data_IF_670122787340
#
_entry.id   IF_670122787340
#
_cell.length_a   1.000
_cell.length_b   1.000
_cell.length_c   1.000
_cell.angle_alpha   90.00
_cell.angle_beta   90.00
_cell.angle_gamma   90.00
#
_symmetry.space_group_name_H-M   'P 1'
#
loop_
_entity.id
_entity.type
_entity.pdbx_description
1 polymer ?
#
# COMPACT_ATOMS: atom_id res chain seq x y z
N UNK A 1 18.59 12.98 10.54
CA UNK A 1 18.51 12.80 11.77
C UNK A 1 17.16 13.71 12.34
N UNK A 2 16.57 13.49 12.47
CA UNK A 2 15.52 13.67 13.76
C UNK A 2 15.67 14.03 15.41
N UNK A 3 15.09 14.98 15.44
CA UNK A 3 15.71 15.59 17.43
C UNK A 3 13.60 15.48 17.38
N UNK A 4 13.56 15.94 19.10
CA UNK A 4 12.39 17.06 19.36
C UNK A 4 13.23 17.94 19.65
N UNK A 5 12.62 18.91 20.01
CA UNK A 5 12.20 20.17 20.68
C UNK A 5 13.39 20.00 21.68
N UNK A 6 14.45 20.82 22.25
CA UNK A 6 15.39 20.63 23.33
C UNK A 6 16.20 19.65 23.28
N UNK A 7 16.45 18.63 22.39
CA UNK A 7 16.91 17.13 22.14
C UNK A 7 18.73 17.94 21.66
N UNK A 8 19.40 17.69 22.10
CA UNK A 8 21.00 17.56 21.75
C UNK A 8 21.53 16.53 20.80
N UNK A 9 21.78 16.79 19.76
CA UNK A 9 22.68 15.85 18.84
C UNK A 9 23.64 15.16 19.51
N UNK A 10 23.61 13.89 19.35
CA UNK A 10 24.84 13.45 20.40
C UNK A 10 25.76 12.90 18.55
N UNK A 11 26.86 13.33 18.78
CA UNK A 11 27.63 12.38 17.99
C UNK A 11 28.30 10.79 18.22
N UNK A 12 28.75 9.95 17.70
CA UNK A 12 29.10 8.77 17.70
C UNK A 12 30.34 9.11 18.43
N UNK A 13 31.08 8.51 19.40
CA UNK A 13 32.74 8.35 20.58
C UNK A 13 33.44 7.60 19.13
N UNK A 14 34.58 7.95 17.84
CA UNK A 14 34.81 7.09 17.93
C UNK A 14 36.72 7.25 18.97
N UNK A 15 36.61 5.79 18.96
CA UNK A 15 37.91 5.27 20.60
C UNK A 15 39.05 6.29 20.51
N UNK A 16 39.55 6.79 19.34
CA UNK A 16 41.04 7.39 19.60
C UNK A 16 41.39 8.69 18.90
N UNK A 17 40.24 8.76 17.72
CA UNK A 17 40.23 10.11 17.48
C UNK A 17 39.39 11.56 18.28
N UNK A 18 40.12 12.45 18.93
CA UNK A 18 39.39 13.77 19.22
C UNK A 18 37.92 13.78 18.54
N UNK A 19 37.00 14.69 19.49
CA UNK A 19 35.84 13.76 18.73
C UNK A 19 35.52 15.31 17.36
N UNK A 20 34.60 14.79 16.50
CA UNK A 20 34.11 15.29 15.89
C UNK A 20 33.76 16.81 16.02
N UNK A 21 34.28 18.08 15.91
CA UNK A 21 33.32 19.33 16.23
C UNK A 21 32.46 19.31 14.69
N UNK A 22 31.11 20.29 15.57
CA UNK A 22 30.34 20.79 14.52
C UNK A 22 30.47 21.94 14.32
N UNK A 23 30.74 22.08 13.22
CA UNK A 23 30.98 23.73 12.84
C UNK A 23 29.74 23.83 11.36
N UNK A 24 28.64 24.80 11.79
CA UNK A 24 27.57 24.97 10.84
C UNK A 24 27.29 26.98 11.19
N UNK A 25 26.52 27.56 10.44
CA UNK A 25 26.04 28.54 10.49
C UNK A 25 25.33 29.04 11.89
N UNK A 26 25.18 28.24 13.19
CA UNK A 26 25.04 28.34 13.78
C UNK A 26 25.25 27.06 15.10
N UNK A 27 25.74 27.74 15.91
CA UNK A 27 26.36 26.47 16.91
C UNK A 27 25.03 25.38 17.38
N UNK A 28 24.43 24.48 16.53
CA UNK A 28 23.26 23.80 17.06
C UNK A 28 23.45 22.45 18.33
N UNK A 29 24.00 22.93 19.35
CA UNK A 29 23.75 21.66 19.82
C UNK A 29 22.34 21.68 21.09
N UNK A 30 21.42 22.32 20.82
CA UNK A 30 20.29 22.12 21.39
C UNK A 30 19.43 23.36 20.28
N UNK A 31 18.42 22.72 19.55
CA UNK A 31 17.36 23.02 18.70
C UNK A 31 16.42 23.45 19.33
N UNK A 32 15.86 24.41 19.91
CA UNK A 32 14.52 24.51 20.42
C UNK A 32 13.81 24.73 19.33
N UNK A 33 13.32 25.47 18.27
CA UNK A 33 12.81 25.51 17.41
C UNK A 33 12.23 24.42 16.32
N UNK A 34 11.36 24.04 15.90
CA UNK A 34 10.70 22.85 14.83
C UNK A 34 11.54 23.86 13.65
N UNK A 35 12.33 23.37 13.16
CA UNK A 35 12.73 23.12 11.76
C UNK A 35 13.46 22.23 10.77
N UNK A 36 13.86 22.58 10.01
CA UNK A 36 15.13 22.02 9.07
C UNK A 36 16.67 22.47 9.36
N UNK A 37 17.48 21.83 9.75
CA UNK A 37 18.83 22.51 10.19
C UNK A 37 19.78 21.61 9.14
N UNK A 38 20.72 22.30 8.74
CA UNK A 38 22.12 21.37 7.86
C UNK A 38 23.67 21.64 9.09
N UNK A 39 23.94 20.57 9.01
CA UNK A 39 25.18 20.66 10.47
C UNK A 39 26.13 19.47 9.66
N UNK A 40 27.27 20.96 9.14
CA UNK A 40 29.03 19.91 8.68
C UNK A 40 29.78 19.57 10.03
N UNK A 41 29.72 18.34 9.89
CA UNK A 41 30.73 18.05 11.06
C UNK A 41 32.22 18.19 10.20
N UNK A 42 33.20 18.78 10.97
CA UNK A 42 34.52 18.70 10.82
C UNK A 42 35.37 18.02 11.61
N UNK A 43 36.34 17.68 11.01
CA UNK A 43 38.04 16.76 11.72
C UNK A 43 38.95 18.07 11.69
N UNK A 44 38.96 18.10 13.29
CA UNK A 44 39.89 19.08 13.67
C UNK A 44 39.35 20.43 13.79
N UNK A 45 37.84 20.52 13.53
CA UNK A 45 36.98 22.00 13.09
C UNK A 45 37.30 22.64 11.98
N UNK A 46 37.98 22.03 11.31
CA UNK A 46 38.44 22.97 9.77
C UNK A 46 38.17 21.86 8.28
N UNK A 47 38.31 20.62 8.83
CA UNK A 47 37.86 19.49 7.48
C UNK A 47 37.01 19.29 7.71
N UNK A 48 36.05 19.69 6.41
CA UNK A 48 34.57 18.84 6.21
C UNK A 48 35.03 17.75 6.08
N UNK A 49 34.21 16.85 7.12
CA UNK A 49 34.19 15.04 6.67
C UNK A 49 32.15 14.89 5.87
N UNK A 50 31.32 15.29 6.79
CA UNK A 50 29.95 15.45 6.22
C UNK A 50 29.25 16.52 6.75
N UNK A 51 28.24 16.74 5.62
CA UNK A 51 27.12 17.37 5.98
C UNK A 51 25.72 16.50 6.43
N UNK A 52 24.95 17.06 7.93
CA UNK A 52 24.04 15.97 8.32
C UNK A 52 22.99 16.92 8.44
N UNK A 53 22.12 16.61 7.86
CA UNK A 53 20.68 17.16 7.57
C UNK A 53 19.72 16.71 9.22
N UNK A 54 19.60 17.83 10.10
CA UNK A 54 18.56 17.32 10.91
C UNK A 54 17.29 17.95 10.78
N UNK A 55 16.65 17.73 11.42
CA UNK A 55 14.82 17.90 11.57
C UNK A 55 14.24 18.02 12.83
N UNK A 56 14.35 18.81 13.51
CA UNK A 56 13.94 18.99 14.40
C UNK A 56 12.06 19.36 14.48
N UNK A 57 11.53 18.51 15.37
CA UNK A 57 10.02 17.90 15.04
C UNK A 57 9.31 17.57 16.02
N UNK A 58 8.02 18.05 16.76
CA UNK A 58 7.23 17.08 17.94
C UNK A 58 6.69 15.60 17.07
N UNK A 59 7.26 14.51 18.37
CA UNK A 59 6.68 13.35 17.56
C UNK A 59 5.48 13.35 17.60
N UNK A 60 5.29 12.60 16.68
CA UNK A 60 4.25 12.15 15.95
C UNK A 60 3.66 11.28 17.30
N UNK A 61 2.32 11.19 17.28
CA UNK A 61 1.87 10.29 18.14
C UNK A 61 0.13 9.92 17.28
N UNK A 62 0.08 8.36 16.69
CA UNK A 62 -0.50 7.97 16.24
C UNK A 62 -1.36 6.80 16.65
N UNK A 63 -2.85 6.24 16.15
CA UNK A 63 -3.11 4.96 16.27
C UNK A 63 -2.28 3.71 15.55
N UNK A 64 -1.91 2.79 16.27
CA UNK A 64 -1.72 1.99 15.38
C UNK A 64 -2.16 0.41 15.41
N UNK A 65 -2.69 0.04 14.12
CA UNK A 65 -4.01 -0.73 13.65
C UNK A 65 -3.57 -1.93 13.35
N UNK A 66 -2.85 -2.20 12.19
CA UNK A 66 -2.83 -3.75 11.99
C UNK A 66 -4.07 -4.12 11.33
N UNK A 67 -5.48 -3.96 11.41
CA UNK A 67 -7.05 -4.55 11.02
C UNK A 67 -6.78 -4.27 9.06
N UNK A 68 -7.04 -5.07 8.61
CA UNK A 68 -7.25 -5.62 7.51
C UNK A 68 -8.57 -4.62 6.95
N UNK A 69 -8.12 -4.06 5.32
CA UNK A 69 -9.20 -3.13 4.55
C UNK A 69 -9.20 -3.68 3.48
N UNK A 70 -10.15 -3.73 2.80
CA UNK A 70 -10.41 -3.80 1.41
C UNK A 70 -10.36 -1.95 0.64
N UNK A 71 -9.56 -1.94 -0.65
CA UNK A 71 -9.33 -1.21 -1.01
C UNK A 71 -10.14 -1.26 -2.78
N UNK A 72 -10.53 -0.05 -2.80
CA UNK A 72 -11.29 0.00 -4.40
C UNK A 72 -10.53 1.04 -5.06
N UNK A 73 -9.80 1.06 -5.88
CA UNK A 73 -9.36 2.14 -6.60
C UNK A 73 -10.13 2.62 -7.86
N UNK A 74 -10.23 3.50 -8.27
CA UNK A 74 -11.29 4.22 -9.35
C UNK A 74 -10.16 5.09 -10.36
N UNK A 75 -9.74 4.07 -11.45
CA UNK A 75 -8.81 4.68 -11.74
C UNK A 75 -9.67 5.39 -13.28
N UNK A 76 -9.55 6.30 -14.23
CA UNK A 76 -10.12 6.92 -15.18
C UNK A 76 -10.11 6.00 -16.01
N UNK A 77 -11.68 5.56 -16.20
CA UNK A 77 -11.88 4.50 -17.13
C UNK A 77 -11.49 2.31 -16.39
N UNK A 78 -11.95 1.88 -16.68
CA UNK A 78 -11.95 0.15 -16.02
C UNK A 78 -11.00 -0.15 -16.83
N UNK A 79 -9.78 -0.73 -15.80
CA UNK A 79 -8.16 -0.90 -16.17
C UNK A 79 -8.71 -2.65 -16.45
N UNK A 80 -8.17 -2.96 -17.75
CA UNK A 80 -7.83 -4.37 -17.60
C UNK A 80 -6.84 -4.71 -17.33
N UNK A 81 -7.39 -5.50 -15.62
CA UNK A 81 -5.73 -6.11 -14.90
C UNK A 81 -5.99 -7.77 -15.31
N UNK A 82 -6.64 -8.65 -16.00
CA UNK A 82 -6.31 -10.01 -16.11
C UNK A 82 -7.75 -10.19 -17.03
N UNK A 83 -8.15 -11.04 -17.81
CA UNK A 83 -8.89 -12.16 -18.90
C UNK A 83 -9.54 -13.17 -17.85
N UNK A 84 -10.57 -13.42 -18.01
CA UNK A 84 -11.53 -14.88 -17.78
C UNK A 84 -12.59 -15.33 -18.76
N UNK A 85 -12.34 -16.09 -19.00
CA UNK A 85 -13.53 -16.81 -20.06
C UNK A 85 -14.62 -17.54 -19.28
N UNK A 86 -15.69 -16.85 -20.36
CA UNK A 86 -17.14 -16.64 -19.85
C UNK A 86 -17.77 -17.96 -20.36
N UNK A 87 -18.71 -18.44 -19.38
CA UNK A 87 -19.16 -19.72 -19.56
C UNK A 87 -20.40 -19.40 -20.34
N UNK A 88 -20.52 -19.84 -21.47
CA UNK A 88 -21.54 -20.00 -22.42
C UNK A 88 -22.93 -21.09 -22.16
N UNK A 89 -23.78 -20.99 -22.26
CA UNK A 89 -25.08 -22.07 -22.12
C UNK A 89 -25.34 -23.11 -23.18
N UNK A 90 -24.54 -23.02 -24.32
CA UNK A 90 -23.97 -24.25 -24.82
C UNK A 90 -22.71 -25.22 -24.54
N UNK A 91 -22.36 -24.94 -23.22
CA UNK A 91 -21.21 -25.33 -22.98
C UNK A 91 -19.33 -24.95 -23.12
N UNK A 92 -19.21 -23.86 -24.08
CA UNK A 92 -18.51 -23.47 -24.84
C UNK A 92 -17.85 -22.25 -23.24
N UNK A 93 -16.35 -21.78 -23.87
CA UNK A 93 -16.64 -20.54 -23.13
C UNK A 93 -16.07 -19.44 -24.69
N UNK A 94 -15.94 -17.90 -24.09
CA UNK A 94 -15.43 -17.04 -25.00
C UNK A 94 -14.92 -16.17 -24.40
N UNK A 95 -14.20 -15.35 -24.85
CA UNK A 95 -13.68 -13.98 -24.60
C UNK A 95 -13.35 -13.01 -25.15
N UNK A 96 -14.99 -12.20 -24.95
CA UNK A 96 -14.80 -11.04 -25.98
C UNK A 96 -14.03 -10.00 -25.97
N UNK A 97 -13.60 -9.96 -24.69
CA UNK A 97 -12.32 -9.03 -24.82
C UNK A 97 -11.05 -8.96 -25.32
N UNK A 98 -10.85 -10.25 -25.11
CA UNK A 98 -9.82 -10.89 -26.39
C UNK A 98 -9.66 -10.89 -27.83
N UNK A 99 -10.87 -11.28 -28.09
CA UNK A 99 -11.63 -11.55 -29.41
C UNK A 99 -11.61 -10.11 -30.40
N UNK A 100 -11.55 -8.86 -29.36
CA UNK A 100 -12.13 -7.55 -29.77
C UNK A 100 -10.57 -6.88 -29.81
N UNK A 101 -9.05 -7.22 -29.39
CA UNK A 101 -7.80 -7.26 -29.51
C UNK A 101 -7.40 -6.11 -28.18
N UNK A 102 -8.33 -6.30 -27.11
CA UNK A 102 -8.50 -6.38 -25.98
C UNK A 102 -6.86 -6.49 -24.98
N UNK A 103 -6.18 -5.59 -24.42
CA UNK A 103 -4.89 -6.37 -24.04
C UNK A 103 -4.94 -6.42 -22.01
N UNK A 104 -4.01 -6.52 -21.63
CA UNK A 104 -3.71 -6.55 -19.93
C UNK A 104 -3.18 -4.90 -20.15
N UNK A 105 -3.54 -3.81 -19.39
CA UNK A 105 -3.53 -2.80 -18.96
C UNK A 105 -3.83 -1.70 -19.74
N UNK A 106 -4.83 -2.00 -20.83
CA UNK A 106 -6.01 -1.06 -21.74
C UNK A 106 -6.68 -0.70 -20.91
N UNK A 107 -6.90 0.46 -20.57
CA UNK A 107 -8.03 1.14 -20.09
C UNK A 107 -9.19 1.60 -20.30
N UNK A 108 -10.85 1.09 -20.80
CA UNK A 108 -11.99 1.22 -21.09
C UNK A 108 -12.17 2.25 -20.57
N UNK A 109 -12.67 3.27 -21.90
CA UNK A 109 -12.90 4.88 -20.72
C UNK A 109 -14.38 4.69 -21.74
N UNK A 110 -14.85 4.38 -22.25
CA UNK A 110 -16.28 4.13 -22.96
C UNK A 110 -16.73 2.94 -23.43
N UNK A 111 -17.56 2.44 -23.10
CA UNK A 111 -18.21 1.36 -24.12
C UNK A 111 -19.64 2.18 -24.76
N UNK A 112 -20.25 1.77 -25.98
CA UNK A 112 -20.98 3.25 -26.56
C UNK A 112 -21.16 3.87 -26.49
N UNK A 113 -21.96 4.60 -25.47
CA UNK A 113 -22.55 5.86 -25.14
C UNK A 113 -22.07 6.35 -23.45
N UNK A 114 -21.60 4.78 -22.61
CA UNK A 114 -21.74 4.73 -21.22
C UNK A 114 -20.17 4.95 -21.24
N UNK A 115 -19.96 6.50 -20.42
CA UNK A 115 -18.58 6.40 -19.77
C UNK A 115 -18.44 5.43 -18.94
N UNK A 116 -16.99 4.56 -19.03
CA UNK A 116 -16.69 3.56 -17.91
C UNK A 116 -15.91 3.83 -16.81
N UNK A 117 -16.24 4.56 -15.97
CA UNK A 117 -15.26 5.14 -14.64
C UNK A 117 -15.35 3.80 -13.59
N UNK A 118 -15.86 3.01 -13.44
CA UNK A 118 -16.30 2.31 -12.79
C UNK A 118 -16.81 0.51 -12.99
N UNK A 119 -16.39 -0.52 -12.46
CA UNK A 119 -17.15 -1.57 -12.90
C UNK A 119 -18.60 -1.92 -12.78
N UNK A 120 -19.24 -0.94 -12.24
CA UNK A 120 -20.89 -1.40 -12.24
C UNK A 120 -20.85 -0.20 -13.69
N UNK A 121 -20.82 0.58 -14.13
CA UNK A 121 -20.96 1.23 -15.34
C UNK A 121 -20.44 0.45 -16.34
N UNK A 122 -19.06 -0.22 -16.33
CA UNK A 122 -19.11 -1.15 -17.38
C UNK A 122 -20.06 -2.38 -17.44
N UNK A 123 -20.33 -3.26 -16.40
CA UNK A 123 -21.04 -3.53 -16.33
C UNK A 123 -23.30 -3.05 -17.30
N UNK A 124 -23.51 -2.19 -16.51
CA UNK A 124 -24.58 -1.20 -17.11
C UNK A 124 -24.34 -1.38 -19.09
N UNK A 125 -23.27 -0.96 -19.24
CA UNK A 125 -22.87 -0.74 -20.56
C UNK A 125 -23.23 -1.95 -20.94
N UNK A 126 -22.79 -2.74 -20.70
CA UNK A 126 -22.38 -4.40 -21.15
C UNK A 126 -24.10 -4.97 -21.24
N UNK A 127 -24.93 -5.19 -20.16
CA UNK A 127 -26.09 -5.05 -20.48
C UNK A 127 -27.35 -4.59 -20.74
N UNK A 128 -26.58 -3.14 -21.73
CA UNK A 128 -27.45 -2.01 -22.15
C UNK A 128 -27.32 -3.04 -23.84
N UNK A 129 -26.05 -3.09 -23.99
CA UNK A 129 -25.77 -3.97 -25.31
C UNK A 129 -26.40 -5.29 -25.54
N UNK A 130 -26.98 -5.95 -24.99
CA UNK A 130 -27.82 -7.15 -24.93
C UNK A 130 -27.14 -8.27 -26.10
N UNK A 131 -26.15 -8.22 -26.08
CA UNK A 131 -25.02 -9.02 -27.04
C UNK A 131 -24.82 -8.54 -28.36
N UNK A 132 -25.62 -7.25 -28.55
CA UNK A 132 -25.25 -6.29 -29.64
C UNK A 132 -23.45 -5.96 -30.04
N UNK A 133 -23.13 -5.73 -30.88
CA UNK A 133 -22.18 -5.29 -30.97
C UNK A 133 -21.66 -3.87 -31.40
N UNK A 134 -20.97 -3.24 -29.91
CA UNK A 134 -20.84 -2.01 -28.92
C UNK A 134 -19.51 -1.26 -29.15
N UNK A 135 -19.19 -0.39 -29.49
CA UNK A 135 -17.79 0.28 -29.58
C UNK A 135 -17.42 0.62 -28.16
N UNK A 136 -15.79 0.05 -28.12
CA UNK A 136 -14.88 -0.09 -27.38
C UNK A 136 -14.34 1.05 -27.28
N UNK A 137 -14.22 2.42 -26.67
CA UNK A 137 -13.05 3.55 -26.32
C UNK A 137 -11.86 3.28 -25.68
N UNK A 138 -10.88 3.05 -25.60
CA UNK A 138 -9.60 2.66 -24.51
C UNK A 138 -8.32 3.42 -24.46
N UNK A 139 -7.55 3.68 -23.67
CA UNK A 139 -6.32 4.23 -23.72
C UNK A 139 -5.36 2.92 -23.42
N UNK A 140 -4.20 2.82 -24.66
CA UNK A 140 -3.18 2.10 -24.14
C UNK A 140 -1.52 2.52 -24.49
N UNK A 141 -0.75 2.69 -23.72
CA UNK A 141 0.46 3.84 -23.99
C UNK A 141 0.31 4.87 -23.57
N UNK A 142 -0.94 5.79 -23.11
CA UNK A 142 -0.95 6.79 -23.26
C UNK A 142 -1.76 7.40 -24.62
N UNK A 143 -2.44 6.41 -25.58
CA UNK A 143 -2.87 6.96 -26.55
C UNK A 143 -4.47 6.43 -26.59
N UNK A 144 -5.18 7.20 -26.79
CA UNK A 144 -6.68 6.45 -27.07
C UNK A 144 -7.02 6.04 -28.67
N UNK A 145 -7.19 4.42 -28.62
CA UNK A 145 -7.80 3.78 -29.31
C UNK A 145 -9.32 2.94 -29.56
N UNK A 146 -10.08 2.47 -30.35
CA UNK A 146 -11.57 1.91 -30.43
C UNK A 146 -11.59 0.87 -30.76
N UNK A 147 -12.25 -0.19 -30.71
CA UNK A 147 -12.87 -1.37 -31.03
C UNK A 147 -13.67 -1.22 -31.07
N UNK A 148 -14.41 -2.72 -31.88
CA UNK A 148 -15.84 -3.91 -31.07
C UNK A 148 -15.46 -4.70 -30.55
N UNK A 149 -16.68 -4.88 -29.56
CA UNK A 149 -16.78 -6.30 -28.76
C UNK A 149 -17.84 -6.50 -28.62
N UNK A 150 -18.37 -7.89 -29.09
CA UNK A 150 -19.50 -7.85 -28.66
C UNK A 150 -19.79 -9.36 -26.94
N UNK A 151 -20.92 -8.87 -26.76
CA UNK A 151 -20.78 -9.60 -24.80
C UNK A 151 -21.12 -10.32 -25.46
N UNK A 152 -20.63 -11.65 -24.29
CA UNK A 152 -21.40 -12.77 -24.58
C UNK A 152 -21.81 -13.14 -22.78
N UNK A 153 -23.10 -13.72 -22.96
CA UNK A 153 -23.79 -13.74 -21.90
C UNK A 153 -23.24 -15.12 -20.81
N UNK A 154 -22.79 -14.99 -19.50
CA UNK A 154 -22.36 -15.58 -18.58
C UNK A 154 -23.69 -16.62 -18.20
N UNK A 155 -23.48 -17.39 -18.47
CA UNK A 155 -24.32 -18.69 -18.01
C UNK A 155 -24.49 -19.01 -16.24
N UNK A 156 -23.51 -18.96 -15.75
CA UNK A 156 -22.97 -19.09 -14.72
C UNK A 156 -23.32 -17.78 -13.72
N UNK A 157 -23.27 -16.54 -13.93
CA UNK A 157 -23.20 -15.52 -13.43
C UNK A 157 -24.76 -14.92 -13.49
N UNK A 158 -25.44 -15.51 -15.13
CA UNK A 158 -26.46 -14.58 -15.40
C UNK A 158 -26.58 -13.31 -15.51
N UNK A 159 -25.50 -12.73 -15.93
CA UNK A 159 -25.08 -11.12 -16.70
C UNK A 159 -24.26 -10.98 -18.09
N UNK A 160 -24.48 -9.97 -19.43
CA UNK A 160 -23.87 -10.09 -20.08
C UNK A 160 -22.16 -9.37 -19.51
N UNK A 161 -20.79 -9.89 -20.08
CA UNK A 161 -19.53 -10.06 -19.82
C UNK A 161 -18.40 -9.83 -21.07
N UNK A 162 -17.94 -8.94 -20.77
CA UNK A 162 -16.46 -9.03 -21.96
C UNK A 162 -15.76 -9.62 -21.65
N UNK A 163 -15.45 -10.68 -20.90
CA UNK A 163 -14.51 -11.54 -20.30
C UNK A 163 -13.18 -10.88 -19.88
N UNK A 164 -13.42 -10.15 -19.17
CA UNK A 164 -12.24 -9.13 -18.46
C UNK A 164 -12.79 -9.15 -16.67
N UNK A 165 -11.01 -9.33 -16.46
CA UNK A 165 -11.29 -8.94 -14.50
C UNK A 165 -10.58 -7.35 -15.01
N UNK A 166 -11.19 -6.69 -13.53
CA UNK A 166 -11.20 -5.10 -13.62
C UNK A 166 -10.78 -5.00 -12.14
N UNK A 167 -10.35 -6.05 -11.18
CA UNK A 167 -9.97 -5.74 -9.64
C UNK A 167 -8.90 -4.59 -9.54
N UNK A 168 -9.18 -3.85 -9.16
CA UNK A 168 -8.58 -3.06 -8.16
C UNK A 168 -9.26 -3.16 -6.65
N UNK A 169 -9.90 -4.36 -6.52
CA UNK A 169 -10.30 -4.73 -5.05
C UNK A 169 -9.37 -5.90 -4.51
N UNK A 170 -8.43 -5.14 -3.77
CA UNK A 170 -7.32 -5.95 -3.15
C UNK A 170 -7.41 -5.57 -1.53
N UNK A 171 -6.98 -6.63 -0.83
CA UNK A 171 -7.00 -6.65 0.98
C UNK A 171 -5.27 -6.39 1.37
N UNK A 172 -5.47 -4.79 1.72
CA UNK A 172 -4.03 -5.03 3.28
C UNK A 172 -4.62 -4.73 4.31
N UNK A 173 -3.11 -4.19 4.79
CA UNK A 173 -3.75 -3.92 6.15
C UNK A 173 -3.21 -2.49 6.61
N UNK A 174 -3.90 -1.77 7.61
CA UNK A 174 -3.95 -0.51 8.16
C UNK A 174 -2.53 -0.43 8.78
N UNK A 175 -1.94 0.48 8.34
CA UNK A 175 -0.81 1.22 9.49
C UNK A 175 -1.26 1.82 10.44
N UNK A 176 -1.64 2.76 10.35
CA UNK A 176 -1.79 3.64 11.34
C UNK A 176 -2.74 4.62 11.00
N UNK A 177 -3.58 5.08 11.89
CA UNK A 177 -4.34 6.50 12.15
C UNK A 177 -4.21 7.55 13.04
N UNK A 178 -4.25 8.62 12.32
CA UNK A 178 -4.55 9.78 13.24
C UNK A 178 -5.81 10.49 13.08
N UNK A 179 -6.57 10.20 14.18
CA UNK A 179 -8.05 10.77 14.55
C UNK A 179 -8.06 12.12 14.93
N UNK A 180 -6.76 12.92 14.99
CA UNK A 180 -6.93 14.36 15.08
C UNK A 180 -6.32 15.10 13.94
N UNK A 181 -5.78 14.40 13.01
CA UNK A 181 -5.79 14.88 11.38
C UNK A 181 -6.93 14.49 10.97
N UNK A 182 -7.52 13.08 11.20
CA UNK A 182 -8.28 12.70 9.99
C UNK A 182 -7.87 11.79 9.15
N UNK A 183 -6.58 11.49 9.47
CA UNK A 183 -5.89 10.54 8.36
C UNK A 183 -5.50 9.13 8.29
N UNK A 184 -5.62 8.69 7.42
CA UNK A 184 -4.61 7.08 7.72
C UNK A 184 -3.74 6.53 6.38
N UNK A 185 -2.51 5.40 6.77
CA UNK A 185 -1.72 5.22 6.10
C UNK A 185 -1.75 3.64 6.13
N UNK A 186 -1.74 3.14 4.99
CA UNK A 186 -1.56 1.70 5.14
C UNK A 186 -0.85 0.81 3.44
N UNK A 187 -0.54 -0.20 3.43
CA UNK A 187 0.18 -1.03 2.70
C UNK A 187 2.03 -0.72 2.13
N UNK A 188 2.25 0.70 2.93
CA UNK A 188 3.99 0.28 2.49
C UNK A 188 4.53 0.21 1.74
N UNK A 189 3.56 0.22 0.29
CA UNK A 189 3.90 0.26 -1.04
C UNK A 189 2.82 0.92 -1.89
N UNK A 190 3.29 1.21 -3.67
CA UNK A 190 1.78 1.91 -4.18
C UNK A 190 0.97 0.70 -4.47
N UNK A 191 -0.46 0.76 -4.98
CA UNK A 191 -0.79 0.10 -5.48
C UNK A 191 -0.61 -0.28 -6.49
N UNK A 192 -0.33 -0.90 -7.38
CA UNK A 192 0.08 -1.08 -8.54
C UNK A 192 -0.74 -2.74 -9.35
N UNK A 193 -0.70 -2.69 -10.46
CA UNK A 193 -1.54 -3.63 -11.89
C UNK A 193 -0.44 -4.78 -11.29
N UNK A 194 -0.94 -6.37 -10.97
CA UNK A 194 -0.53 -7.23 -10.57
C UNK A 194 0.36 -8.00 -12.03
N UNK A 195 -0.18 -7.67 -13.20
CA UNK A 195 0.76 -8.40 -14.50
C UNK A 195 1.53 -7.00 -14.88
N UNK A 196 1.53 -6.09 -14.58
CA UNK A 196 2.12 -5.22 -15.39
C UNK A 196 3.51 -4.60 -14.82
N UNK A 197 2.70 -4.48 -12.74
CA UNK A 197 3.96 -4.04 -11.58
C UNK A 197 3.67 -2.39 -12.43
N UNK A 198 2.95 -1.97 -13.28
CA UNK A 198 2.82 -0.37 -12.92
C UNK A 198 1.91 0.46 -11.71
N UNK A 199 2.60 1.35 -11.32
CA UNK A 199 1.41 2.19 -10.06
C UNK A 199 0.05 2.46 -10.80
N UNK A 200 -1.04 2.19 -10.31
CA UNK A 200 -2.21 2.57 -10.90
C UNK A 200 -2.06 3.76 -10.72
N UNK A 201 -2.94 4.91 -11.76
CA UNK A 201 -2.61 5.78 -11.55
C UNK A 201 -4.25 6.54 -10.54
N UNK A 202 -4.11 7.15 -9.69
CA UNK A 202 -4.95 7.81 -8.75
C UNK A 202 -6.36 8.62 -9.23
N UNK A 203 -6.98 8.24 -9.60
CA UNK A 203 -8.32 9.42 -10.21
C UNK A 203 -9.10 9.47 -8.58
N UNK A 204 -9.42 8.17 -7.60
CA UNK A 204 -10.21 8.06 -6.57
C UNK A 204 -9.70 6.84 -6.21
N UNK A 205 -9.79 6.47 -4.67
CA UNK A 205 -9.60 5.20 -4.19
C UNK A 205 -10.76 5.23 -2.97
N UNK A 206 -11.03 3.94 -2.17
CA UNK A 206 -11.68 4.38 -1.12
C UNK A 206 -11.40 2.72 -0.29
N UNK A 207 -11.31 3.00 0.61
CA UNK A 207 -11.28 1.85 1.79
C UNK A 207 -12.42 1.55 2.65
N UNK A 208 -12.63 0.15 2.25
CA UNK A 208 -13.82 -0.25 2.93
C UNK A 208 -13.65 -1.59 4.11
N UNK A 209 -14.18 -1.87 4.78
CA UNK A 209 -14.00 -2.60 5.91
C UNK A 209 -14.12 -3.74 5.60
N UNK A 210 -13.17 -5.01 6.00
CA UNK A 210 -12.76 -5.76 5.59
C UNK A 210 -12.61 -7.05 6.34
N UNK A 211 -12.73 -8.38 6.62
CA UNK A 211 -12.69 -9.54 7.79
C UNK A 211 -11.97 -10.65 6.65
N UNK A 212 -10.75 -10.79 7.15
CA UNK A 212 -9.80 -11.87 6.84
C UNK A 212 -10.61 -13.51 6.86
N UNK A 213 -11.30 -14.09 5.96
CA UNK A 213 -11.77 -15.41 5.97
C UNK A 213 -10.76 -16.53 5.70
N UNK A 214 -9.78 -16.82 5.37
CA UNK A 214 -9.13 -17.41 5.09
C UNK A 214 -7.07 -17.26 4.81
N UNK A 215 -6.49 -18.17 4.67
CA UNK A 215 -4.77 -17.88 3.89
C UNK A 215 -4.67 -19.00 3.30
N UNK A 216 -3.72 -18.64 2.04
CA UNK A 216 -3.50 -19.13 1.41
C UNK A 216 -1.56 -19.47 2.26
N UNK A 217 -1.24 -20.62 2.36
CA UNK A 217 0.09 -20.69 3.27
C UNK A 217 1.57 -20.36 2.10
N UNK A 218 1.65 -19.84 2.45
CA UNK A 218 3.39 -19.43 1.27
C UNK A 218 4.69 -20.60 1.29
N UNK A 219 5.11 -21.05 0.63
CA UNK A 219 6.22 -21.61 0.46
C UNK A 219 7.17 -20.82 0.11
N UNK A 220 8.71 -21.62 0.07
CA UNK A 220 9.56 -21.35 -0.60
C UNK A 220 9.43 -21.28 -2.02
N UNK A 221 9.59 -19.50 -2.85
CA UNK A 221 9.67 -19.43 -3.91
C UNK A 221 7.90 -19.42 -4.83
N UNK A 222 7.28 -19.53 -3.23
CA UNK A 222 5.36 -19.16 -4.01
C UNK A 222 4.96 -18.25 -2.43
N UNK A 223 5.12 -16.95 -2.62
CA UNK A 223 3.89 -16.13 -1.43
C UNK A 223 2.69 -16.55 -1.19
N UNK A 224 2.33 -16.82 0.20
CA UNK A 224 0.98 -16.77 -0.02
C UNK A 224 0.19 -15.96 0.28
N UNK A 225 -1.25 -15.85 -0.15
CA UNK A 225 -1.80 -14.96 0.21
C UNK A 225 -3.23 -15.08 1.54
N UNK A 226 -3.36 -13.29 2.23
CA UNK A 226 -4.67 -13.51 3.33
C UNK A 226 -5.75 -13.78 1.80
N UNK A 227 -7.13 -14.39 2.38
CA UNK A 227 -7.89 -14.25 1.67
C UNK A 227 -8.84 -13.05 2.30
N UNK A 228 -9.56 -12.05 2.15
CA UNK A 228 -10.73 -11.14 2.66
C UNK A 228 -12.24 -10.71 1.80
N UNK A 229 -12.56 -10.79 2.35
CA UNK A 229 -14.61 -10.73 2.03
C UNK A 229 -14.55 -8.82 3.00
N UNK A 230 -15.12 -8.48 1.57
CA UNK A 230 -16.09 -6.92 2.30
C UNK A 230 -17.09 -7.31 2.68
N UNK A 231 -17.08 -6.38 4.25
CA UNK A 231 -17.96 -6.40 5.34
C UNK A 231 -19.43 -5.45 4.54
N UNK A 232 -19.05 -4.41 3.91
CA UNK A 232 -20.09 -3.06 3.11
C UNK A 232 -19.16 -2.87 1.86
N UNK A 233 -20.12 -2.15 1.02
CA UNK A 233 -20.08 -1.32 0.26
C UNK A 233 -19.63 0.10 0.53
N UNK A 234 -20.37 0.54 1.85
CA UNK A 234 -19.87 2.00 2.49
C UNK A 234 -18.34 2.46 2.94
N UNK A 235 -17.24 3.09 1.90
CA UNK A 235 -16.28 3.60 2.24
C UNK A 235 -16.10 4.32 3.44
N UNK A 236 -15.16 3.64 4.30
CA UNK A 236 -14.78 4.04 5.90
C UNK A 236 -13.51 5.21 5.88
N UNK A 237 -13.03 5.20 4.35
CA UNK A 237 -11.98 6.88 4.12
C UNK A 237 -11.61 6.59 2.66
N UNK A 238 -10.92 7.65 2.04
CA UNK A 238 -10.99 7.90 0.67
C UNK A 238 -9.35 8.23 0.56
N UNK A 239 -9.16 7.22 -0.44
CA UNK A 239 -7.30 7.37 -0.34
C UNK A 239 -7.30 8.37 -1.40
N UNK A 240 -5.83 9.80 -0.73
CA UNK A 240 -5.59 10.98 -1.74
C UNK A 240 -4.28 10.76 -2.41
N UNK A 241 -3.25 9.70 -1.60
CA UNK A 241 -2.37 9.27 -1.78
C UNK A 241 -1.95 7.84 -2.91
N UNK A 242 -1.54 7.28 -4.00
CA UNK A 242 -1.12 6.16 -3.80
C UNK A 242 0.52 6.16 -4.41
N UNK A 243 0.87 6.33 -3.62
CA UNK A 243 2.50 6.68 -3.21
C UNK A 243 3.43 5.36 -3.08
N UNK A 244 4.74 5.56 -3.41
CA UNK A 244 6.19 4.28 -3.07
C UNK A 244 5.95 3.77 -1.88
N UNK A 245 5.67 4.47 -1.26
CA UNK A 245 5.60 4.22 0.79
C UNK A 245 4.32 4.09 1.25
N UNK A 246 3.26 3.10 0.48
CA UNK A 246 2.34 3.13 0.39
C UNK A 246 0.76 4.35 -0.11
N UNK A 247 -0.18 4.10 0.33
CA UNK A 247 -1.18 4.64 0.59
C UNK A 247 -1.98 5.54 1.91
N UNK A 248 -2.28 6.68 1.34
CA UNK A 248 -2.37 7.29 2.06
C UNK A 248 -4.01 8.33 2.25
N UNK A 249 -4.77 8.55 3.16
CA UNK A 249 -5.88 8.76 2.92
C UNK A 249 -6.73 9.96 3.82
N UNK A 250 -7.96 10.51 3.19
CA UNK A 250 -8.74 11.00 4.75
C UNK A 250 -9.81 10.06 5.24
N UNK A 251 -10.28 9.88 6.60
CA UNK A 251 -11.02 9.37 7.26
C UNK A 251 -11.75 10.06 8.25
N UNK A 252 -12.88 9.54 8.83
CA UNK A 252 -13.56 10.46 9.99
C UNK A 252 -14.02 9.23 10.86
N UNK A 253 -13.85 7.63 10.23
CA UNK A 253 -13.77 6.25 11.05
C UNK A 253 -12.72 6.11 11.96
N UNK A 254 -13.17 5.94 13.24
CA UNK A 254 -12.76 5.51 14.48
C UNK A 254 -11.84 3.74 13.96
N UNK A 255 -10.87 3.67 14.39
CA UNK A 255 -10.22 2.60 14.16
C UNK A 255 -9.78 1.51 15.32
N UNK A 256 -9.97 0.69 15.66
CA UNK A 256 -9.58 -0.03 16.96
C UNK A 256 -7.86 -0.55 16.61
N UNK A 257 -7.37 -0.18 17.66
CA UNK A 257 -5.81 0.05 17.84
C UNK A 257 -4.94 1.00 19.20
N UNK A 258 -3.94 0.89 19.26
CA UNK A 258 -2.87 1.76 20.48
C UNK A 258 -2.29 2.65 19.70
N UNK A 259 -2.86 3.58 20.76
CA UNK A 259 -1.52 4.83 20.50
C UNK A 259 -0.21 4.60 20.92
N UNK A 260 0.31 5.12 19.73
CA UNK A 260 2.00 4.64 20.14
C UNK A 260 2.36 6.14 19.92
N UNK A 261 3.76 6.45 20.72
CA UNK A 261 4.56 7.47 19.37
C UNK A 261 5.26 6.94 18.39
N UNK A 262 5.52 7.47 17.12
CA UNK A 262 6.62 7.14 15.99
C UNK A 262 7.95 7.31 16.09
N UNK A 263 8.59 5.91 16.36
CA UNK A 263 10.10 5.69 16.10
C UNK A 263 10.58 7.04 14.96
N UNK A 264 11.74 7.72 15.60
CA UNK A 264 12.66 8.43 14.54
C UNK A 264 13.59 7.31 13.92
N UNK A 265 13.74 7.30 12.27
CA UNK A 265 14.51 6.38 11.82
C UNK A 265 16.04 5.82 12.37
N UNK A 266 16.61 6.98 13.40
CA UNK A 266 17.80 6.44 14.26
C UNK A 266 17.56 5.89 15.39
N UNK A 267 16.11 5.91 15.64
CA UNK A 267 16.42 4.78 16.86
C UNK A 267 15.62 2.88 16.60
N UNK A 268 15.57 3.29 15.46
CA UNK A 268 15.21 1.65 15.05
C UNK A 268 16.58 0.65 14.89
N UNK A 269 16.40 -0.11 15.56
CA UNK A 269 17.98 -1.12 15.47
C UNK A 269 17.17 -2.73 15.52
N UNK A 270 18.63 -3.13 15.05
CA UNK A 270 18.47 -4.68 14.34
C UNK A 270 18.45 -5.41 16.38
N UNK A 271 17.34 -6.42 15.90
CA UNK A 271 17.03 -7.00 17.15
C UNK A 271 15.44 -7.63 17.53
N UNK A 272 14.73 -7.57 18.40
CA UNK A 272 13.12 -7.95 18.42
C UNK A 272 12.72 -6.81 18.28
N UNK A 273 11.17 -7.14 17.53
CA UNK A 273 9.98 -6.14 16.80
C UNK A 273 8.56 -7.22 17.13
N UNK A 274 7.88 -6.50 17.03
CA UNK A 274 6.02 -7.12 16.29
C UNK A 274 6.21 -6.66 15.65
N UNK A 275 5.12 -7.45 14.42
CA UNK A 275 4.49 -6.77 13.23
C UNK A 275 2.93 -7.01 14.20
N UNK A 276 1.88 -6.20 13.57
CA UNK A 276 0.87 -6.71 13.96
C UNK A 276 0.09 -6.49 12.71
N UNK A 277 -0.75 -7.72 12.87
CA UNK A 277 -1.29 -7.82 11.58
C UNK A 277 -2.49 -8.84 11.78
N UNK A 278 -3.69 -9.07 11.26
CA UNK A 278 -4.81 -9.75 11.26
C UNK A 278 -4.64 -11.01 10.22
N UNK A 279 -4.87 -12.05 11.00
CA UNK A 279 -4.64 -13.26 10.31
C UNK A 279 -5.99 -14.55 10.26
N UNK A 280 -6.57 -13.77 10.86
CA UNK A 280 -8.52 -14.60 11.05
C UNK A 280 -9.80 -13.32 11.60
N UNK A 281 -10.68 -12.94 10.58
CA UNK A 281 -11.72 -12.44 11.48
C UNK A 281 -11.14 -10.74 11.15
N UNK A 282 -11.33 -9.93 12.00
CA UNK A 282 -10.70 -7.99 11.63
C UNK A 282 -10.28 -8.07 12.84
N UNK A 283 -9.76 -8.58 13.82
CA UNK A 283 -8.51 -8.42 14.80
C UNK A 283 -7.20 -8.06 14.58
N UNK A 284 -6.63 -7.39 14.59
CA UNK A 284 -5.42 -7.65 14.70
C UNK A 284 -4.52 -8.17 16.22
N UNK A 285 -3.40 -8.94 15.77
CA UNK A 285 -2.72 -9.10 16.72
C UNK A 285 -1.46 -9.15 16.18
N UNK A 286 -0.50 -9.10 17.85
CA UNK A 286 0.71 -8.96 17.53
C UNK A 286 1.45 -10.09 17.49
N UNK A 287 2.64 -10.47 16.63
CA UNK A 287 3.23 -11.18 16.62
C UNK A 287 4.91 -10.81 16.62
N UNK A 288 5.56 -11.73 16.63
CA UNK A 288 6.83 -11.77 17.04
C UNK A 288 7.72 -12.13 15.92
N UNK A 289 8.50 -10.81 15.73
CA UNK A 289 9.89 -10.21 14.21
C UNK A 289 11.19 -10.15 15.23
N UNK A 290 12.08 -10.73 14.12
CA UNK A 290 13.61 -9.68 14.52
C UNK A 290 13.88 -9.13 13.80
N UNK A 291 14.37 -7.96 13.64
CA UNK A 291 15.17 -6.89 12.65
C UNK A 291 16.20 -7.35 12.44
N UNK A 292 16.92 -8.13 11.26
CA UNK A 292 18.02 -8.38 10.61
C UNK A 292 18.90 -7.81 10.96
N UNK A 293 18.59 -6.86 9.78
CA UNK A 293 19.21 -5.89 9.28
C UNK A 293 18.37 -4.62 8.76
N UNK A 294 19.26 -3.26 8.93
CA UNK A 294 18.91 -1.91 8.69
C UNK A 294 19.91 -1.34 7.49
N UNK A 295 19.24 -0.88 6.22
CA UNK A 295 20.28 -0.89 5.60
C UNK A 295 19.76 1.17 5.37
N UNK A 296 20.81 2.10 4.81
CA UNK A 296 20.19 3.24 4.26
C UNK A 296 20.20 3.24 2.68
N UNK A 297 20.54 2.32 2.57
CA UNK A 297 21.05 2.37 0.87
C UNK A 297 19.57 2.45 -0.42
N UNK A 298 18.51 1.62 0.69
CA UNK A 298 17.41 2.05 -0.21
C UNK A 298 16.14 2.19 0.41
N UNK A 299 15.68 3.53 0.85
CA UNK A 299 14.81 3.83 1.80
C UNK A 299 13.44 3.27 1.78
N UNK A 300 12.97 2.07 0.72
CA UNK A 300 11.97 1.80 0.55
C UNK A 300 11.98 0.26 0.58
N UNK A 301 13.30 -0.01 0.99
CA UNK A 301 13.62 -1.54 1.16
C UNK A 301 15.03 -1.27 2.57
N UNK A 302 14.55 -0.76 3.03
CA UNK A 302 15.68 -0.12 4.26
C UNK A 302 15.89 -1.55 5.98
N UNK A 303 14.43 -2.28 5.60
CA UNK A 303 15.05 -3.32 6.81
C UNK A 303 14.78 -4.59 6.22
N UNK A 304 15.35 -5.66 6.68
CA UNK A 304 15.28 -6.89 6.93
C UNK A 304 14.62 -7.68 7.48
N UNK A 305 13.68 -8.06 7.53
CA UNK A 305 12.25 -8.68 8.78
C UNK A 305 12.72 -10.45 8.54
N UNK A 306 12.75 -10.91 9.90
CA UNK A 306 12.67 -12.57 10.16
C UNK A 306 11.38 -12.93 11.42
N UNK A 307 10.10 -13.63 10.87
CA UNK A 307 9.44 -13.99 11.46
C UNK A 307 9.49 -15.06 12.39
N UNK A 308 9.40 -14.98 13.52
CA UNK A 308 10.16 -15.98 14.42
C UNK A 308 8.99 -16.13 15.36
N UNK A 309 7.64 -16.00 15.36
CA UNK A 309 6.53 -16.15 16.15
C UNK A 309 5.93 -17.69 15.23
N UNK A 310 5.99 -18.95 16.38
CA UNK A 310 5.56 -20.21 15.75
C UNK A 310 4.18 -20.36 15.05
N UNK A 311 3.17 -19.57 16.03
CA UNK A 311 1.66 -18.89 15.84
C UNK A 311 1.58 -18.85 14.03
N UNK A 312 2.50 -17.72 13.73
CA UNK A 312 2.16 -16.65 12.58
C UNK A 312 2.73 -17.93 11.37
N UNK A 313 3.81 -18.70 11.56
CA UNK A 313 4.28 -19.54 10.76
C UNK A 313 3.45 -20.48 10.58
N UNK A 314 2.93 -21.28 11.68
CA UNK A 314 2.05 -22.58 11.73
C UNK A 314 0.87 -21.67 10.32
N UNK A 315 0.53 -20.77 10.92
CA UNK A 315 -0.66 -20.08 10.19
C UNK A 315 -0.89 -20.12 8.63
N UNK A 316 0.26 -19.28 8.38
CA UNK A 316 0.67 -18.12 7.19
C UNK A 316 2.06 -18.78 5.95
N UNK A 317 2.74 -19.88 7.06
CA UNK A 317 3.87 -20.20 6.15
C UNK A 317 5.49 -19.10 6.00
N UNK A 318 4.95 -17.99 6.49
CA UNK A 318 5.67 -16.40 6.92
C UNK A 318 5.32 -15.37 6.28
N UNK A 319 5.19 -13.73 6.24
CA UNK A 319 4.62 -12.66 5.32
C UNK A 319 4.26 -13.46 3.95
N UNK A 320 2.73 -12.78 4.00
CA UNK A 320 2.10 -13.09 2.70
C UNK A 320 1.67 -12.30 2.61
N UNK A 321 0.67 -11.83 0.88
CA UNK A 321 0.04 -10.89 0.55
C UNK A 321 -1.46 -10.53 1.11
N UNK A 322 -1.62 -9.48 1.73
CA UNK A 322 -2.72 -8.55 2.15
C UNK A 322 -1.61 -8.91 3.41
N UNK A 323 -0.60 -8.84 3.95
CA UNK A 323 -0.10 -8.63 4.99
C UNK A 323 0.72 -6.75 4.81
N UNK A 324 0.66 -6.71 3.48
CA UNK A 324 1.33 -4.89 3.17
C UNK A 324 0.80 -3.86 3.77
N UNK A 325 1.62 -3.38 4.90
CA UNK A 325 0.89 -2.10 5.66
C UNK A 325 1.17 -2.82 7.21
N UNK A 326 0.92 -4.37 7.70
CA UNK A 326 1.69 -4.30 9.19
C UNK A 326 2.29 -3.88 9.59
N UNK A 327 2.11 -2.56 10.65
CA UNK A 327 2.61 -1.89 11.50
C UNK A 327 3.97 -2.62 12.19
N UNK A 328 5.25 -2.19 12.40
CA UNK A 328 6.78 -2.59 12.99
C UNK A 328 6.34 -2.00 14.65
N UNK A 329 6.52 -2.58 15.58
CA UNK A 329 6.52 -1.94 16.98
C UNK A 329 7.90 -2.34 17.47
N UNK A 330 8.53 -1.23 17.55
CA UNK A 330 9.77 -1.91 18.46
C UNK A 330 10.08 -0.83 19.65
N UNK A 331 10.17 -1.63 20.82
CA UNK A 331 10.41 -0.30 22.35
C UNK A 331 9.22 0.18 22.29
N UNK A 332 7.94 -0.51 22.04
CA UNK A 332 6.65 0.64 22.45
C UNK A 332 6.50 1.85 21.00
N UNK A 333 7.02 2.20 20.08
CA UNK A 333 6.86 2.77 19.20
C UNK A 333 6.67 2.08 18.19
N UNK A 334 5.91 2.36 16.90
CA UNK A 334 5.80 2.58 15.14
C UNK A 334 7.00 2.66 14.56
#
# INVERSE_FOLDING_TARGET
VYLEPEQALVLPRFGWVEPLRLHGSQNVVSTRAVGSYQTTLALGGWLPVKTIRTVVTTRPSVTVCGTPFGVKMFSEGALIVGFSDVDRADGGTANPAKAAGLHLGDRVVCIGETATENNDAVKAALDAAQGAEVEVIYIRGGEQLQTTLTPAWDATADQWRAGVRDSSAGVGTLTFADEKKGVFAGLGHPISDSDTGESIALRSGEIVPCQITGCSKGTAGSPGELKGRFLSAHAIGTIRINGENGVYGSTRAQFAGQKMEVAFAQEVEAGDAEIWTTTSGETPRAYRVKIEKISDADPRRNMVLRVVDRELLAQTGGIVQGMSGSPIVQNGRL
#
